data_IF_026147147820
#
_entry.id   IF_026147147820
#
_cell.length_a   1.000
_cell.length_b   1.000
_cell.length_c   1.000
_cell.angle_alpha   90.00
_cell.angle_beta   90.00
_cell.angle_gamma   90.00
#
_symmetry.space_group_name_H-M   'P 1'
#
loop_
_entity.id
_entity.type
_entity.pdbx_description
1 polymer ?
#
# COMPACT_ATOMS: atom_id res chain seq x y z
N UNK A 1 1.25 -8.76 -2.06
CA UNK A 1 1.15 -8.08 -0.67
C UNK A 1 1.40 -9.15 0.62
N UNK A 2 0.66 -9.51 0.61
CA UNK A 2 0.55 -10.92 2.00
C UNK A 2 2.01 -11.59 2.39
N UNK A 3 2.50 -11.97 1.03
CA UNK A 3 3.67 -13.07 1.22
C UNK A 3 5.46 -12.34 1.40
N UNK A 4 5.15 -11.67 0.31
CA UNK A 4 6.09 -10.86 -0.32
C UNK A 4 6.78 -9.51 0.59
N UNK A 5 5.39 -9.18 1.06
CA UNK A 5 5.34 -7.97 1.00
C UNK A 5 5.65 -7.00 0.16
N UNK A 6 4.91 -7.14 -0.84
CA UNK A 6 4.72 -6.49 -2.07
C UNK A 6 4.00 -6.17 -3.13
N UNK A 7 3.68 -5.08 -3.40
CA UNK A 7 2.41 -5.16 -4.50
C UNK A 7 2.58 -4.64 -6.21
N UNK A 8 3.66 -4.57 -5.79
CA UNK A 8 4.51 -4.56 -7.11
C UNK A 8 5.78 -5.20 -7.33
N UNK A 9 5.88 -5.99 -8.24
CA UNK A 9 6.61 -7.31 -8.67
C UNK A 9 7.22 -7.05 -10.48
N UNK A 10 8.57 -6.14 -10.33
CA UNK A 10 9.13 -6.16 -11.91
C UNK A 10 9.42 -7.85 -12.27
N UNK A 11 9.79 -8.68 -11.93
CA UNK A 11 9.98 -9.86 -12.03
C UNK A 11 9.27 -10.92 -10.70
N UNK A 12 7.84 -10.92 -11.06
CA UNK A 12 7.59 -11.82 -10.19
C UNK A 12 7.92 -13.15 -10.01
N UNK A 13 8.10 -13.55 -8.54
CA UNK A 13 8.88 -15.50 -8.30
C UNK A 13 7.88 -16.36 -9.43
N UNK A 14 8.60 -17.35 -9.54
CA UNK A 14 7.63 -18.75 -10.67
C UNK A 14 6.44 -18.61 -9.29
N UNK A 15 6.44 -18.30 -8.12
CA UNK A 15 5.46 -19.38 -7.43
C UNK A 15 4.27 -18.33 -7.23
N UNK A 16 4.76 -16.85 -7.39
CA UNK A 16 3.31 -15.95 -7.69
C UNK A 16 2.18 -15.88 -8.81
N UNK A 17 3.27 -15.93 -9.52
CA UNK A 17 2.36 -16.79 -11.10
C UNK A 17 1.44 -17.75 -11.26
N UNK A 18 2.32 -19.23 -10.49
CA UNK A 18 1.82 -20.27 -9.98
C UNK A 18 0.10 -20.08 -8.87
N UNK A 19 0.42 -19.16 -8.36
CA UNK A 19 -0.33 -18.81 -7.52
C UNK A 19 -1.60 -18.12 -7.49
N UNK A 20 -1.72 -17.54 -8.42
CA UNK A 20 -2.71 -16.37 -9.22
C UNK A 20 -2.98 -17.04 -10.82
N UNK A 21 -3.27 -18.34 -10.89
CA UNK A 21 -3.17 -19.11 -11.51
C UNK A 21 -4.66 -19.22 -11.37
N UNK A 22 -5.82 -19.11 -11.71
CA UNK A 22 -7.28 -18.63 -11.21
C UNK A 22 -7.59 -19.18 -12.28
N UNK A 23 -8.39 -20.16 -12.26
CA UNK A 23 -9.43 -20.83 -13.52
C UNK A 23 -10.63 -20.63 -12.77
N UNK A 24 -11.65 -19.98 -13.92
CA UNK A 24 -12.82 -20.14 -13.98
C UNK A 24 -13.39 -21.63 -14.58
N UNK A 25 -14.05 -21.84 -13.36
CA UNK A 25 -14.71 -23.82 -13.45
C UNK A 25 -16.23 -23.41 -14.20
N UNK A 26 -16.73 -22.69 -13.63
CA UNK A 26 -18.36 -22.58 -13.45
C UNK A 26 -18.95 -20.90 -13.25
N UNK A 27 -20.12 -21.10 -14.15
CA UNK A 27 -20.63 -19.99 -14.18
C UNK A 27 -22.56 -19.72 -14.14
N UNK A 28 -23.09 -18.91 -13.14
CA UNK A 28 -24.15 -19.35 -13.09
C UNK A 28 -24.93 -17.46 -12.82
N UNK A 29 -26.07 -17.75 -13.28
CA UNK A 29 -26.85 -16.30 -12.85
C UNK A 29 -27.69 -15.80 -13.76
N UNK A 30 -29.18 -15.57 -13.28
CA UNK A 30 -30.29 -14.80 -13.68
C UNK A 30 -30.37 -12.89 -13.27
N UNK A 31 -30.37 -12.95 -12.29
CA UNK A 31 -29.85 -11.41 -11.55
C UNK A 31 -28.79 -11.70 -11.04
N UNK A 32 -27.71 -12.39 -10.45
CA UNK A 32 -26.65 -11.98 -9.98
C UNK A 32 -25.52 -12.86 -10.98
N UNK A 33 -24.24 -12.82 -10.82
CA UNK A 33 -23.40 -12.79 -11.73
C UNK A 33 -22.89 -13.82 -10.66
N UNK A 34 -22.59 -15.17 -10.78
CA UNK A 34 -21.96 -16.15 -9.88
C UNK A 34 -20.67 -16.58 -10.93
N UNK A 35 -19.00 -16.32 -10.37
CA UNK A 35 -18.15 -17.14 -11.19
C UNK A 35 -17.78 -18.27 -10.21
N UNK A 36 -17.70 -19.24 -10.53
CA UNK A 36 -17.10 -20.28 -9.54
C UNK A 36 -15.41 -20.68 -10.05
N UNK A 37 -14.60 -20.15 -9.07
CA UNK A 37 -13.40 -19.96 -9.41
C UNK A 37 -12.45 -21.17 -8.65
N UNK A 38 -11.43 -21.76 -9.33
CA UNK A 38 -10.66 -22.40 -8.61
C UNK A 38 -9.13 -21.81 -8.63
N UNK A 39 -8.27 -21.72 -7.51
CA UNK A 39 -7.42 -21.22 -7.16
C UNK A 39 -6.45 -22.37 -6.55
N UNK A 40 -5.12 -22.11 -7.04
CA UNK A 40 -4.14 -23.16 -6.31
C UNK A 40 -3.64 -22.94 -5.00
N UNK A 41 -3.56 -24.10 -4.25
CA UNK A 41 -3.08 -23.88 -2.56
C UNK A 41 -2.05 -23.28 -2.54
N UNK A 42 -1.79 -22.38 -1.66
CA UNK A 42 -0.31 -21.67 -1.43
C UNK A 42 0.93 -22.34 -1.48
N UNK A 43 0.58 -23.62 -0.34
CA UNK A 43 1.60 -24.57 0.38
C UNK A 43 2.13 -25.62 -1.52
N UNK A 44 1.24 -25.58 -2.10
CA UNK A 44 1.31 -25.92 -3.60
C UNK A 44 1.87 -24.88 -4.25
N UNK A 45 1.32 -23.95 -4.52
CA UNK A 45 2.04 -22.99 -5.48
C UNK A 45 2.99 -22.48 -5.07
N UNK A 46 3.89 -22.66 -3.83
CA UNK A 46 4.44 -21.97 -3.39
C UNK A 46 5.34 -23.00 -1.57
N UNK A 47 5.61 -24.29 -2.27
CA UNK A 47 6.02 -25.12 -1.31
C UNK A 47 7.37 -25.14 -0.67
N UNK A 48 8.30 -24.76 -1.59
CA UNK A 48 9.60 -24.03 -1.12
C UNK A 48 9.72 -23.16 0.12
N UNK A 49 8.38 -21.91 -0.23
CA UNK A 49 8.41 -21.35 0.77
C UNK A 49 7.70 -21.96 2.40
N UNK A 50 7.27 -22.90 2.17
CA UNK A 50 6.60 -23.97 2.77
C UNK A 50 7.02 -25.02 3.81
N UNK A 51 8.39 -25.76 3.24
CA UNK A 51 9.21 -26.46 3.35
C UNK A 51 9.86 -26.30 4.62
N UNK A 52 10.62 -24.40 4.56
CA UNK A 52 11.36 -24.08 5.66
C UNK A 52 10.38 -23.72 6.98
N UNK A 53 10.26 -25.03 7.71
CA UNK A 53 9.86 -24.13 9.21
C UNK A 53 10.18 -22.96 10.13
N UNK A 54 9.10 -21.72 9.77
CA UNK A 54 9.70 -20.65 10.36
C UNK A 54 9.49 -20.76 12.24
N UNK A 55 10.75 -20.15 12.92
CA UNK A 55 10.46 -20.15 14.19
C UNK A 55 8.80 -19.17 14.80
N UNK A 56 8.73 -18.23 13.53
CA UNK A 56 7.73 -17.35 13.69
C UNK A 56 6.85 -17.49 12.16
N UNK A 57 5.86 -18.15 12.47
CA UNK A 57 4.49 -18.40 11.44
C UNK A 57 4.18 -17.05 10.69
N UNK A 58 4.85 -16.01 10.06
CA UNK A 58 4.64 -14.85 9.42
C UNK A 58 3.85 -15.20 8.27
N UNK A 59 3.48 -16.66 7.55
CA UNK A 59 3.00 -17.08 6.29
C UNK A 59 1.71 -17.63 6.75
N UNK A 60 0.46 -16.96 6.04
CA UNK A 60 -0.79 -17.65 5.43
C UNK A 60 -0.61 -19.56 5.88
N UNK A 61 -1.72 -19.98 6.02
CA UNK A 61 -1.94 -21.11 6.00
C UNK A 61 -1.68 -21.67 4.90
N UNK A 62 -1.19 -23.10 4.72
CA UNK A 62 -0.91 -23.79 3.43
C UNK A 62 -1.98 -24.02 2.24
N UNK A 63 -3.40 -24.37 2.86
CA UNK A 63 -4.41 -24.27 2.30
C UNK A 63 -4.77 -23.23 1.90
N UNK A 64 -4.62 -21.98 2.44
CA UNK A 64 -5.08 -20.83 1.98
C UNK A 64 -4.63 -20.56 0.35
N UNK A 65 -5.75 -19.92 -0.35
CA UNK A 65 -5.73 -19.19 -1.65
C UNK A 65 -4.99 -17.97 -1.40
N UNK A 66 -4.68 -17.88 -3.27
CA UNK A 66 -4.62 -16.04 -3.75
C UNK A 66 -6.28 -15.19 -3.54
N UNK A 67 -7.64 -16.32 -3.12
CA UNK A 67 -8.89 -15.08 -2.76
C UNK A 67 -9.05 -15.27 -1.38
N UNK A 68 -8.38 -15.92 -0.46
CA UNK A 68 -8.56 -16.31 0.89
C UNK A 68 -7.47 -14.65 1.36
N UNK A 69 -6.46 -14.74 0.70
CA UNK A 69 -5.45 -13.36 0.89
C UNK A 69 -6.24 -12.31 0.63
N UNK A 70 -7.04 -12.28 -0.54
CA UNK A 70 -7.68 -10.81 -0.88
C UNK A 70 -9.14 -10.44 -0.12
N UNK A 71 -9.23 -11.74 0.17
CA UNK A 71 -10.75 -11.77 1.06
C UNK A 71 -10.16 -10.71 2.35
N UNK A 72 -9.06 -11.54 3.31
CA UNK A 72 -8.57 -11.06 4.26
C UNK A 72 -8.47 -9.45 4.35
N UNK A 73 -7.61 -9.07 3.22
CA UNK A 73 -7.50 -7.53 2.90
C UNK A 73 -8.68 -6.69 2.81
N UNK A 74 -9.66 -7.07 1.99
CA UNK A 74 -10.92 -6.39 1.85
C UNK A 74 -11.65 -6.45 3.59
N UNK A 75 -11.88 -7.85 4.13
CA UNK A 75 -12.37 -7.28 5.82
C UNK A 75 -11.66 -6.85 6.53
N UNK A 76 -9.99 -6.40 6.36
CA UNK A 76 -9.30 -5.53 7.23
C UNK A 76 -9.38 -4.13 7.22
N UNK A 77 -10.05 -3.69 5.48
CA UNK A 77 -9.94 -2.29 5.11
C UNK A 77 -11.91 -2.18 5.56
N UNK A 78 -12.53 -2.74 5.96
CA UNK A 78 -13.70 -2.65 6.28
C UNK A 78 -13.57 -2.52 7.82
N UNK A 79 -12.38 -2.86 8.52
CA UNK A 79 -12.67 -2.68 10.26
C UNK A 79 -11.77 -1.16 10.37
N UNK A 80 -10.84 -0.90 9.11
CA UNK A 80 -9.84 0.75 9.20
C UNK A 80 -8.88 0.31 10.44
N UNK A 81 -7.98 -1.04 10.05
CA UNK A 81 -6.74 -0.94 11.08
C UNK A 81 -5.62 -0.19 10.16
N UNK A 82 -5.36 1.32 11.06
CA UNK A 82 -4.48 1.94 10.31
C UNK A 82 -3.15 1.37 10.47
N UNK A 83 -2.80 0.48 11.31
CA UNK A 83 -1.33 -0.19 11.78
C UNK A 83 -0.94 -1.83 10.95
N UNK A 84 -2.31 -2.25 9.94
CA UNK A 84 -2.18 -3.42 9.26
C UNK A 84 -1.17 -3.30 8.69
N UNK A 85 -0.27 -4.86 8.26
CA UNK A 85 0.91 -4.78 7.21
C UNK A 85 0.19 -5.28 6.09
N UNK A 86 -1.11 -5.96 6.09
CA UNK A 86 -1.25 -6.63 4.67
C UNK A 86 -1.65 -6.37 3.75
N UNK A 87 -1.57 -4.00 3.45
CA UNK A 87 -2.10 -3.65 2.73
C UNK A 87 -0.41 -2.47 2.44
N UNK A 88 -0.87 -1.96 1.17
CA UNK A 88 -0.01 -0.53 0.57
C UNK A 88 -0.83 0.08 -0.61
N UNK A 89 0.14 1.83 -0.31
CA UNK A 89 -1.01 2.21 -1.06
C UNK A 89 -1.01 2.09 -2.80
N UNK A 90 -0.24 1.24 -2.81
CA UNK A 90 0.04 0.53 -4.23
C UNK A 90 -0.81 -0.48 -4.50
N UNK A 91 -1.41 -1.19 -3.77
CA UNK A 91 -2.60 -1.91 -3.45
C UNK A 91 -3.74 -1.42 -3.20
N UNK A 92 -4.04 -0.63 -3.04
CA UNK A 92 -5.13 0.16 -2.49
C UNK A 92 -5.18 0.44 -4.07
N UNK A 93 -4.58 1.59 -4.82
CA UNK A 93 -4.90 1.60 -5.46
C UNK A 93 -5.06 1.23 -7.11
N UNK A 94 -4.50 -0.01 -6.57
CA UNK A 94 -4.64 -1.31 -7.81
C UNK A 94 -6.19 -1.82 -7.36
N UNK A 95 -6.99 -1.81 -6.27
CA UNK A 95 -8.07 -1.94 -6.16
C UNK A 95 -9.21 -0.94 -6.65
N UNK A 96 -8.94 -0.01 -5.96
CA UNK A 96 -9.99 1.05 -6.64
C UNK A 96 -9.54 1.78 -8.12
N UNK A 97 -8.66 1.15 -8.94
CA UNK A 97 -8.59 1.31 -10.31
C UNK A 97 -9.32 -0.03 -10.49
N UNK A 98 -9.42 -1.03 -10.06
CA UNK A 98 -10.00 -2.14 -10.60
C UNK A 98 -11.89 -2.20 -10.38
N UNK A 99 -11.89 -1.50 -9.43
CA UNK A 99 -13.68 -0.83 -9.10
C UNK A 99 -13.86 -0.41 -9.76
N UNK A 100 -13.62 0.46 -10.00
CA UNK A 100 -14.18 1.73 -10.75
C UNK A 100 -14.53 1.55 -12.13
N UNK A 101 -13.60 0.13 -12.95
CA UNK A 101 -14.60 -0.24 -14.26
C UNK A 101 -15.05 -1.28 -13.66
N UNK A 102 -15.45 -1.33 -12.99
CA UNK A 102 -16.73 -2.48 -12.85
C UNK A 102 -17.96 -2.24 -12.56
N UNK A 103 -18.08 -1.21 -11.76
CA UNK A 103 -18.76 -0.36 -10.86
C UNK A 103 -20.33 0.15 -11.38
N UNK A 104 -19.87 0.53 -12.71
CA UNK A 104 -20.82 0.57 -13.88
C UNK A 104 -21.58 -0.39 -14.11
N UNK A 105 -21.54 -1.50 -13.78
CA UNK A 105 -22.06 -3.01 -14.26
C UNK A 105 -22.67 -3.69 -13.11
N UNK A 106 -21.81 -3.49 -11.49
CA UNK A 106 -21.97 -4.25 -10.53
C UNK A 106 -22.34 -3.63 -9.38
N UNK A 107 -22.80 -3.58 -8.21
CA UNK A 107 -23.09 -2.90 -7.01
C UNK A 107 -22.18 -2.54 -6.65
N UNK A 108 -21.75 -4.25 -6.20
CA UNK A 108 -20.77 -4.96 -5.48
C UNK A 108 -20.07 -6.31 -6.10
N UNK A 109 -19.07 -6.54 -5.04
CA UNK A 109 -18.16 -7.69 -5.57
C UNK A 109 -18.45 -8.63 -4.43
N UNK A 110 -18.67 -9.95 -4.09
CA UNK A 110 -18.89 -10.38 -3.38
C UNK A 110 -17.65 -11.94 -3.50
N UNK A 111 -16.83 -11.86 -2.32
CA UNK A 111 -15.59 -13.12 -2.43
C UNK A 111 -16.08 -14.23 -1.55
N UNK A 112 -16.08 -15.09 -2.03
CA UNK A 112 -16.65 -16.77 -0.88
C UNK A 112 -15.47 -17.35 -1.13
N UNK A 113 -15.10 -18.01 0.28
CA UNK A 113 -13.88 -18.87 -0.06
C UNK A 113 -14.00 -20.02 1.15
N UNK A 114 -12.86 -19.99 1.74
CA UNK A 114 -12.81 -21.23 2.84
C UNK A 114 -13.11 -20.07 4.29
N UNK A 115 -12.20 -19.71 4.05
CA UNK A 115 -12.38 -17.98 4.99
C UNK A 115 -13.99 -17.80 5.54
N UNK A 116 -14.25 -17.34 3.95
CA UNK A 116 -15.10 -16.27 4.08
C UNK A 116 -16.65 -16.86 3.23
N UNK A 117 -17.67 -17.87 4.54
CA UNK A 117 -18.26 -18.39 4.03
C UNK A 117 -19.58 -17.63 3.16
N UNK A 118 -20.51 -18.24 2.37
CA UNK A 118 -21.42 -17.26 2.13
C UNK A 118 -22.46 -16.66 2.93
N UNK A 119 -22.56 -16.86 3.98
CA UNK A 119 -23.06 -16.03 4.84
C UNK A 119 -22.49 -15.17 5.08
N UNK A 120 -21.05 -14.59 5.18
CA UNK A 120 -20.20 -13.78 5.50
C UNK A 120 -19.01 -13.89 4.61
N UNK A 121 -19.13 -12.95 3.37
CA UNK A 121 -18.51 -13.06 1.96
C UNK A 121 -17.63 -11.85 2.25
N UNK A 122 -16.15 -11.36 2.53
CA UNK A 122 -15.50 -10.16 1.73
C UNK A 122 -16.35 -9.71 0.91
N UNK A 123 -16.59 -8.26 1.17
CA UNK A 123 -17.81 -7.85 -0.44
C UNK A 123 -16.75 -6.02 -0.36
N UNK A 124 -16.84 -6.26 -1.89
CA UNK A 124 -16.07 -4.93 -2.45
C UNK A 124 -17.32 -4.09 -2.61
N UNK A 125 -17.61 -3.17 -2.32
CA UNK A 125 -18.51 -2.04 -2.53
C UNK A 125 -17.98 -1.07 -2.05
N UNK A 126 -19.04 0.23 -2.99
CA UNK A 126 -19.06 1.59 -3.14
C UNK A 126 -18.49 2.39 -1.47
N UNK A 127 -18.92 1.78 -0.65
CA UNK A 127 -18.70 2.06 1.11
C UNK A 127 -17.40 1.79 1.56
N UNK A 128 -16.94 0.61 0.59
CA UNK A 128 -15.53 -0.01 0.87
C UNK A 128 -14.69 0.77 0.30
N UNK A 129 -14.92 1.37 -0.80
CA UNK A 129 -13.85 2.50 -1.98
C UNK A 129 -14.14 3.65 -1.00
N UNK A 130 -15.10 4.12 -0.55
CA UNK A 130 -15.21 5.39 0.32
C UNK A 130 -13.89 5.15 1.32
N UNK A 131 -13.97 3.90 2.12
CA UNK A 131 -13.04 4.11 3.02
C UNK A 131 -11.74 3.69 2.68
N UNK A 132 -11.20 3.44 1.65
CA UNK A 132 -10.45 2.86 0.90
C UNK A 132 -9.19 3.91 0.30
N UNK A 133 -10.57 5.28 -0.24
CA UNK A 133 -9.84 6.27 -0.46
C UNK A 133 -9.36 7.26 0.44
N UNK A 134 -9.98 7.57 1.94
CA UNK A 134 -9.75 8.16 3.20
C UNK A 134 -8.48 7.52 3.61
N UNK A 135 -8.29 6.20 3.60
CA UNK A 135 -6.88 5.35 4.22
C UNK A 135 -6.17 5.78 2.90
N UNK A 136 -5.82 5.83 2.08
CA UNK A 136 -5.03 6.05 0.90
C UNK A 136 -4.62 7.39 0.74
N UNK A 137 -5.44 8.67 1.25
CA UNK A 137 -5.40 9.77 1.74
C UNK A 137 -4.16 10.30 2.42
N UNK A 138 -4.83 9.39 3.94
CA UNK A 138 -3.32 9.48 4.86
C UNK A 138 -2.17 8.50 5.07
N UNK A 139 -2.20 7.58 3.78
CA UNK A 139 -0.78 7.07 3.84
C UNK A 139 0.32 7.90 3.30
N UNK A 140 1.28 8.17 3.93
CA UNK A 140 2.22 9.27 3.22
C UNK A 140 2.92 8.73 2.17
N UNK A 141 3.66 9.48 1.20
CA UNK A 141 4.41 9.15 0.08
C UNK A 141 5.47 8.93 0.35
N UNK A 142 6.00 7.74 -0.59
CA UNK A 142 6.86 7.31 -0.86
C UNK A 142 8.42 8.05 -0.49
N UNK A 143 9.21 7.97 0.32
CA UNK A 143 10.35 8.61 -0.05
C UNK A 143 11.57 8.14 0.10
N UNK A 144 12.71 8.92 -0.64
CA UNK A 144 13.85 8.32 -1.16
C UNK A 144 14.90 8.31 0.40
N UNK A 145 15.30 7.53 1.02
CA UNK A 145 16.17 7.17 2.38
C UNK A 145 17.27 6.86 2.52
N UNK A 146 18.51 7.25 3.15
CA UNK A 146 19.50 6.68 3.76
C UNK A 146 19.21 6.24 5.21
N UNK A 147 19.41 5.13 5.19
CA UNK A 147 19.36 4.55 6.86
C UNK A 147 20.79 3.47 6.85
N UNK A 148 21.44 3.83 8.27
CA UNK A 148 22.04 3.19 9.10
C UNK A 148 21.68 2.14 9.99
N UNK A 149 21.82 1.14 10.12
CA UNK A 149 21.58 -0.26 11.06
C UNK A 149 22.15 -1.39 11.14
N UNK A 150 22.09 -2.59 11.71
CA UNK A 150 22.77 -3.95 12.47
C UNK A 150 21.68 -4.43 11.42
N UNK A 151 22.39 -5.18 9.65
CA UNK A 151 21.60 -6.33 9.67
C UNK A 151 21.30 -7.36 10.47
N UNK A 152 20.07 -7.69 10.51
CA UNK A 152 19.52 -8.77 11.43
C UNK A 152 19.40 -10.33 10.96
N UNK A 153 18.26 -9.86 9.75
CA UNK A 153 18.22 -11.01 9.08
C UNK A 153 17.82 -10.82 8.00
N UNK A 154 18.73 -12.26 7.10
CA UNK A 154 18.27 -12.24 5.32
C UNK A 154 17.46 -13.45 5.12
N UNK A 155 16.44 -13.19 3.96
CA UNK A 155 15.57 -14.06 3.86
C UNK A 155 15.68 -14.30 2.13
N UNK A 156 16.80 -15.51 1.63
CA UNK A 156 16.39 -15.57 0.27
C UNK A 156 15.17 -15.96 -0.45
N UNK A 157 14.32 -16.71 0.16
CA UNK A 157 13.34 -17.10 -0.89
C UNK A 157 12.95 -15.94 -0.82
N UNK A 158 11.84 -14.69 -0.11
CA UNK A 158 11.38 -13.65 -0.54
C UNK A 158 11.85 -12.64 -0.40
N UNK A 159 13.63 -12.42 -0.97
CA UNK A 159 14.30 -11.45 -0.58
C UNK A 159 13.97 -10.13 0.29
N UNK A 160 14.13 -10.56 1.31
CA UNK A 160 13.31 -9.75 2.21
C UNK A 160 14.93 -9.51 3.44
N UNK A 161 15.08 -8.54 4.00
CA UNK A 161 15.75 -8.82 5.03
C UNK A 161 15.47 -7.49 6.06
N UNK A 162 15.84 -7.77 7.51
CA UNK A 162 15.73 -6.76 8.56
C UNK A 162 16.61 -6.46 9.07
N UNK A 163 16.59 -5.08 9.13
CA UNK A 163 17.39 -3.84 9.81
C UNK A 163 17.37 -3.48 10.84
N UNK A 164 17.74 -3.72 12.18
CA UNK A 164 17.88 -3.10 13.45
C UNK A 164 18.78 -1.89 13.31
N UNK A 165 17.99 -0.69 13.98
CA UNK A 165 18.31 0.74 14.01
C UNK A 165 19.19 0.98 15.09
N UNK A 166 19.68 2.28 15.38
CA UNK A 166 20.58 2.39 16.71
C UNK A 166 19.34 2.35 18.02
N UNK A 167 18.12 2.92 17.58
CA UNK A 167 17.05 2.93 19.24
C UNK A 167 16.26 1.91 19.33
N UNK A 168 16.68 0.62 18.85
CA UNK A 168 16.40 -0.71 18.58
C UNK A 168 15.14 -0.98 18.04
N UNK A 169 15.17 -0.03 17.13
CA UNK A 169 13.63 -0.40 16.34
C UNK A 169 14.36 -1.13 15.23
N UNK A 170 13.62 -2.42 14.83
CA UNK A 170 13.46 -3.05 13.60
C UNK A 170 12.62 -2.36 12.31
N UNK A 171 13.22 -2.46 11.20
CA UNK A 171 12.67 -2.45 10.16
C UNK A 171 12.54 -3.42 9.11
N UNK A 172 11.34 -3.41 8.57
CA UNK A 172 11.70 -4.65 6.90
C UNK A 172 12.22 -3.97 6.06
N UNK A 173 13.34 -4.37 5.33
CA UNK A 173 13.63 -4.12 4.22
C UNK A 173 13.63 -5.05 3.44
N UNK A 174 13.38 -4.68 1.74
CA UNK A 174 12.86 -5.75 0.46
C UNK A 174 13.77 -5.47 -0.26
N UNK A 175 14.82 -6.56 -1.05
CA UNK A 175 16.11 -6.49 -2.09
C UNK A 175 15.11 -5.97 -3.29
N UNK A 176 15.57 -4.85 -4.06
CA UNK A 176 15.30 -5.09 -5.21
C UNK A 176 16.00 -5.35 -6.27
N UNK A 177 17.18 -5.34 -6.15
CA UNK A 177 18.12 -5.42 -6.89
C UNK A 177 19.49 -6.05 -6.78
N UNK A 178 19.40 -5.96 -5.29
CA UNK A 178 20.83 -6.69 -4.48
C UNK A 178 20.93 -7.70 -4.26
N UNK A 179 21.68 -8.77 -5.13
CA UNK A 179 22.49 -9.79 -4.63
C UNK A 179 22.55 -10.52 -2.90
N UNK A 180 21.38 -11.27 -2.48
CA UNK A 180 21.40 -11.98 -1.60
C UNK A 180 22.88 -12.60 -1.21
N UNK A 181 23.40 -13.37 -2.30
CA UNK A 181 24.84 -13.83 -1.67
C UNK A 181 25.67 -12.78 -1.32
N UNK A 182 26.08 -11.71 -1.62
CA UNK A 182 26.52 -10.45 -1.51
C UNK A 182 26.37 -9.77 -0.33
N UNK A 183 24.87 -9.82 0.12
CA UNK A 183 24.33 -9.36 2.00
C UNK A 183 24.29 -10.53 2.64
N UNK A 184 25.06 -11.35 2.52
CA UNK A 184 25.23 -12.64 3.34
C UNK A 184 26.21 -12.44 4.17
N UNK A 185 26.88 -11.41 3.36
CA UNK A 185 28.56 -11.37 4.01
C UNK A 185 28.40 -10.65 5.10
N UNK A 186 27.35 -9.34 5.00
CA UNK A 186 27.27 -8.05 5.65
C UNK A 186 26.37 -8.73 6.90
N UNK A 187 25.69 -9.90 7.32
CA UNK A 187 24.80 -10.09 8.08
C UNK A 187 25.70 -9.95 10.13
N UNK A 188 25.16 -9.18 11.06
CA UNK A 188 25.42 -8.50 12.12
C UNK A 188 26.29 -7.66 11.61
N UNK A 189 26.97 -6.94 10.70
CA UNK A 189 27.29 -5.94 10.61
C UNK A 189 26.71 -4.34 10.12
N UNK A 190 27.19 -3.13 10.68
CA UNK A 190 26.58 -1.94 10.18
C UNK A 190 26.84 -2.00 8.89
N UNK A 191 25.02 -1.32 8.36
CA UNK A 191 25.15 -1.41 6.80
C UNK A 191 24.03 -0.27 7.33
N UNK A 192 24.58 0.53 5.84
CA UNK A 192 23.84 1.95 5.25
C UNK A 192 22.77 0.68 3.75
N UNK A 193 21.63 0.84 3.99
CA UNK A 193 20.84 1.25 3.27
C UNK A 193 19.88 2.01 2.39
N UNK A 194 19.90 1.93 1.27
CA UNK A 194 19.89 2.87 0.48
C UNK A 194 18.51 2.44 -0.44
N UNK A 195 17.09 3.57 -0.60
CA UNK A 195 16.09 3.12 -1.17
C UNK A 195 15.28 3.94 -0.88
N UNK A 196 13.58 3.33 -0.85
CA UNK A 196 12.47 4.04 -0.46
C UNK A 196 11.67 3.01 0.60
N UNK A 197 11.57 4.64 1.54
CA UNK A 197 10.69 3.93 2.30
C UNK A 197 9.10 4.06 2.46
N UNK A 198 8.23 2.76 2.39
CA UNK A 198 6.72 3.01 2.37
C UNK A 198 6.52 3.18 3.76
N UNK A 199 5.49 3.37 3.90
CA UNK A 199 3.87 4.01 4.95
C UNK A 199 3.29 3.52 5.19
N UNK A 200 2.95 2.68 6.37
CA UNK A 200 1.22 2.78 7.10
C UNK A 200 0.26 3.90 6.87
N UNK A 201 -1.34 3.98 7.19
CA UNK A 201 -1.76 4.93 7.46
C UNK A 201 -1.63 5.30 8.39
N UNK A 202 -0.77 5.24 9.14
CA UNK A 202 -0.49 5.69 10.45
C UNK A 202 0.48 6.69 10.74
N UNK A 203 1.37 6.48 9.40
CA UNK A 203 2.43 7.13 8.90
C UNK A 203 4.06 6.56 9.72
N UNK A 204 3.57 5.55 10.47
CA UNK A 204 5.05 4.56 10.77
C UNK A 204 5.37 4.34 9.59
N UNK A 205 7.03 3.53 9.58
CA UNK A 205 7.54 2.83 8.58
C UNK A 205 6.58 1.49 8.52
N UNK A 206 6.23 1.18 7.20
CA UNK A 206 6.11 -0.42 7.13
C UNK A 206 6.85 -1.36 6.67
N UNK A 207 7.66 -0.98 5.41
CA UNK A 207 8.91 -1.25 4.83
C UNK A 207 10.08 -0.24 4.20
N UNK A 208 11.50 -0.64 3.66
CA UNK A 208 11.86 0.12 3.00
C UNK A 208 12.44 -0.79 1.85
N UNK A 209 11.98 -0.88 0.47
CA UNK A 209 12.10 -1.37 -0.83
C UNK A 209 13.92 -0.67 -0.71
N UNK A 210 14.82 -1.42 -0.79
CA UNK A 210 16.67 -1.52 -0.57
C UNK A 210 16.54 -1.27 -2.04
N UNK A 211 17.13 -0.18 -2.77
CA UNK A 211 18.13 0.02 -3.75
C UNK A 211 19.55 -0.97 -4.02
N UNK A 212 20.06 -0.29 -2.87
CA UNK A 212 21.53 -0.83 -2.13
C UNK A 212 21.63 -0.60 -0.85
N UNK A 213 22.42 -1.62 -1.08
CA UNK A 213 22.69 -2.18 0.82
C UNK A 213 24.36 -2.40 0.64
N UNK A 214 25.14 -1.47 1.50
CA UNK A 214 26.45 -1.51 1.77
C UNK A 214 27.16 -1.58 3.20
N UNK A 215 28.33 -1.80 3.32
CA UNK A 215 29.00 -1.72 4.62
C UNK A 215 29.08 0.05 4.62
N UNK A 216 28.20 0.26 6.27
CA UNK A 216 28.34 1.43 6.75
C UNK A 216 29.70 2.31 7.06
N UNK A 217 30.17 3.23 6.62
CA UNK A 217 31.58 3.92 6.94
C UNK A 217 31.18 4.41 8.30
N UNK A 218 32.28 4.76 9.46
CA UNK A 218 32.05 5.43 10.22
C UNK A 218 31.51 6.72 10.37
N UNK A 219 31.77 7.87 9.91
CA UNK A 219 31.20 9.13 9.67
C UNK A 219 29.74 8.51 9.35
N UNK A 220 28.88 8.19 8.37
CA UNK A 220 28.14 7.54 7.85
C UNK A 220 26.91 7.15 9.26
N UNK A 221 27.72 6.40 10.21
CA UNK A 221 26.52 6.07 11.84
C UNK A 221 26.17 7.21 12.13
N UNK A 222 26.97 8.40 12.49
CA UNK A 222 26.29 9.02 12.86
C UNK A 222 24.91 10.08 12.19
N UNK A 223 25.46 10.27 10.91
CA UNK A 223 24.42 11.26 10.47
C UNK A 223 23.09 10.49 9.61
N UNK A 224 23.29 9.36 9.74
CA UNK A 224 22.08 8.56 9.08
C UNK A 224 21.55 7.18 9.85
N UNK A 225 21.93 7.49 11.33
CA UNK A 225 20.76 6.78 12.72
C UNK A 225 19.52 6.54 13.26
N UNK A 226 19.13 7.75 12.26
CA UNK A 226 17.54 7.71 12.19
C UNK A 226 16.81 8.02 11.11
N UNK A 227 15.44 7.23 10.90
CA UNK A 227 14.51 7.13 9.84
C UNK A 227 14.04 8.82 9.87
N UNK A 228 14.15 9.13 8.62
CA UNK A 228 13.45 10.63 7.99
C UNK A 228 12.04 10.79 8.79
N UNK A 229 11.62 11.39 9.39
CA UNK A 229 9.93 11.64 9.12
C UNK A 229 8.89 11.95 8.07
N UNK A 230 8.15 11.10 7.90
CA UNK A 230 6.94 11.00 6.54
C UNK A 230 6.84 12.62 6.53
N UNK A 231 7.36 13.47 5.66
CA UNK A 231 6.80 14.27 4.60
C UNK A 231 5.41 14.09 4.47
N UNK A 232 4.25 14.87 5.25
CA UNK A 232 2.91 14.52 4.75
C UNK A 232 2.71 15.70 3.77
N UNK A 233 2.27 14.70 2.45
CA UNK A 233 2.36 15.63 1.57
C UNK A 233 0.98 16.62 2.00
N UNK A 234 1.88 18.14 1.45
CA UNK A 234 0.79 19.27 2.06
C UNK A 234 -0.82 18.28 1.07
N UNK A 235 -1.95 18.73 1.85
CA UNK A 235 -3.16 18.39 1.39
C UNK A 235 -3.73 18.33 0.03
N UNK A 236 -3.80 17.26 -0.70
CA UNK A 236 -3.80 17.96 -1.99
C UNK A 236 -4.63 18.93 -2.79
N UNK A 237 -3.88 19.98 -2.93
CA UNK A 237 -4.55 21.06 -3.33
C UNK A 237 -6.03 20.75 -4.73
N UNK A 238 -5.47 19.95 -5.15
CA UNK A 238 -6.52 20.03 -6.42
C UNK A 238 -7.76 19.25 -5.87
N UNK A 239 -7.86 18.68 -4.69
CA UNK A 239 -9.39 17.93 -4.18
C UNK A 239 -10.07 19.80 -3.87
N UNK A 240 -9.55 20.92 -3.62
CA UNK A 240 -9.83 22.03 -3.59
C UNK A 240 -9.84 22.71 -4.96
N UNK A 241 -9.47 22.14 -6.01
CA UNK A 241 -9.80 22.81 -6.82
C UNK A 241 -11.42 22.38 -7.99
N UNK A 242 -12.45 23.16 -7.43
CA UNK A 242 -13.63 23.28 -8.03
C UNK A 242 -13.53 23.54 -9.17
N UNK A 243 -14.19 22.96 -10.48
CA UNK A 243 -13.90 23.05 -11.93
C UNK A 243 -15.06 24.35 -11.94
N UNK A 244 -14.23 25.98 -12.33
CA UNK A 244 -14.87 27.06 -12.40
C UNK A 244 -15.60 26.74 -13.59
N UNK A 245 -17.03 26.66 -13.72
CA UNK A 245 -17.76 27.38 -14.72
C UNK A 245 -17.91 28.62 -14.90
N UNK A 246 -18.46 28.94 -15.90
CA UNK A 246 -19.18 30.33 -16.02
C UNK A 246 -20.12 31.04 -15.06
N UNK A 247 -20.56 29.67 -14.57
CA UNK A 247 -21.51 30.44 -13.33
C UNK A 247 -20.89 30.32 -11.91
N UNK A 248 -19.55 30.31 -11.62
CA UNK A 248 -18.50 29.76 -10.35
C UNK A 248 -17.45 30.50 -10.42
N UNK A 249 -17.13 30.99 -9.18
CA UNK A 249 -15.68 31.66 -9.28
C UNK A 249 -15.54 32.91 -9.22
N UNK A 250 -14.22 33.69 -9.88
CA UNK A 250 -14.08 34.73 -10.08
C UNK A 250 -14.78 35.78 -11.46
N UNK A 251 -15.30 34.47 -12.18
CA UNK A 251 -15.90 34.41 -13.50
C UNK A 251 -16.98 35.10 -12.97
N UNK A 252 -18.12 34.57 -12.45
CA UNK A 252 -19.45 35.15 -11.66
C UNK A 252 -19.55 36.41 -11.12
N UNK A 253 -18.58 37.37 -10.87
CA UNK A 253 -18.20 38.50 -10.35
C UNK A 253 -18.00 39.80 -11.35
N UNK A 254 -17.30 39.05 -12.36
CA UNK A 254 -16.31 39.90 -13.54
C UNK A 254 -17.80 40.07 -14.65
N UNK A 255 -18.29 41.10 -14.91
CA UNK A 255 -19.78 41.46 -15.23
C UNK A 255 -20.72 41.87 -15.04
N UNK A 256 -20.87 41.49 -13.54
CA UNK A 256 -22.00 42.16 -12.53
C UNK A 256 -21.58 43.50 -11.63
N UNK A 257 -20.55 43.75 -11.54
CA UNK A 257 -20.19 44.90 -11.02
C UNK A 257 -20.72 46.03 -11.51
N UNK A 258 -21.39 46.88 -10.88
CA UNK A 258 -21.35 47.89 -11.49
C UNK A 258 -20.68 49.12 -11.12
N UNK A 259 -20.13 49.95 -11.98
CA UNK A 259 -18.76 50.47 -11.88
C UNK A 259 -18.80 51.88 -11.55
N UNK A 260 -19.69 52.09 -10.33
CA UNK A 260 -19.72 53.73 -9.65
C UNK A 260 -19.24 53.34 -8.25
N UNK A 261 -18.80 52.40 -7.60
CA UNK A 261 -18.27 52.74 -5.99
C UNK A 261 -17.08 52.99 -6.01
N UNK A 262 -16.75 53.92 -4.94
CA UNK A 262 -15.68 54.13 -4.62
C UNK A 262 -14.76 53.64 -3.74
N UNK A 263 -13.58 54.02 -4.21
CA UNK A 263 -12.13 53.42 -3.60
C UNK A 263 -12.53 52.75 -1.92
N UNK A 264 -13.09 53.60 -1.46
CA UNK A 264 -13.45 53.76 0.29
C UNK A 264 -14.46 52.56 0.32
N UNK A 265 -15.49 52.32 -0.54
CA UNK A 265 -16.61 51.42 -0.35
C UNK A 265 -15.85 49.95 -0.56
N UNK A 266 -14.79 49.95 -1.32
CA UNK A 266 -13.79 48.76 -1.44
C UNK A 266 -13.43 48.07 0.00
N UNK A 267 -12.58 49.05 0.39
CA UNK A 267 -11.51 48.85 1.37
C UNK A 267 -12.56 48.70 2.25
N UNK A 268 -13.86 49.03 3.01
CA UNK A 268 -14.52 48.76 3.52
C UNK A 268 -15.25 46.98 3.76
N UNK A 269 -15.47 46.71 2.63
CA UNK A 269 -16.00 45.13 1.94
C UNK A 269 -14.15 44.57 2.23
N UNK A 270 -13.62 44.19 2.37
CA UNK A 270 -12.03 43.80 2.33
C UNK A 270 -11.62 43.62 3.95
N UNK A 271 -12.16 45.09 4.69
CA UNK A 271 -12.25 44.58 6.20
C UNK A 271 -13.13 43.72 7.04
N UNK A 272 -14.46 43.67 5.99
CA UNK A 272 -15.29 42.83 6.99
C UNK A 272 -14.75 41.12 6.33
N UNK A 273 -14.06 41.05 5.54
CA UNK A 273 -14.06 38.96 4.89
C UNK A 273 -12.46 38.97 5.14
N UNK A 274 -11.76 39.73 6.41
CA UNK A 274 -10.60 39.57 6.94
C UNK A 274 -10.66 38.93 8.36
#
# INVERSE_FOLDING_TARGET
MAIVKRSRLKNPPEWVSAAADIRLVDYAGEEDTILKLEAPQLGKAASALYTQKEFWPTLPAPEDTCMDLLADILNELSVFDEDSEHFDRNLLHQLTTFYSRIQTTFEAIEICGRRYPQQRPARLDHHLLEAVHRICARIPEAQRVRVVGTLDMIRASTRTCAIRLLHGQEVLCLLLQADVQKISTLLTQPVLVLGWVQYKPSGRVLRIDAEEIRPAQQDEIAFWSRLPSPRMSEADLTTFRHPQGPRSGVAALLGHWPGNETDEEINAWLREIS
#
